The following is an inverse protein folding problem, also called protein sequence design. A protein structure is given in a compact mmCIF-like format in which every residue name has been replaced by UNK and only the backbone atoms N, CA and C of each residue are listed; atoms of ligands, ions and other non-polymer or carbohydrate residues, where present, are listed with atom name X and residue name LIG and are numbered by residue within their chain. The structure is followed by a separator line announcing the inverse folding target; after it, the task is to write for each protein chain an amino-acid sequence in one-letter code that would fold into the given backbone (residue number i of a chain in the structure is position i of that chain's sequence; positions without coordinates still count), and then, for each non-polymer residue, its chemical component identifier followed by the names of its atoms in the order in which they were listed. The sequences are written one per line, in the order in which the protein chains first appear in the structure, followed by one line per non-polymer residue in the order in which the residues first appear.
data_IF_580335071368
#
_entry.id   IF_580335071368
#
_cell.length_a   1.000
_cell.length_b   1.000
_cell.length_c   1.000
_cell.angle_alpha   90.00
_cell.angle_beta   90.00
_cell.angle_gamma   90.00
#
_symmetry.space_group_name_H-M   'P 1'
#
loop_
_entity.id
_entity.type
_entity.pdbx_description
1 polymer ?
#
# COMPACT_ATOMS: atom_id res chain seq x y z
N UNK A 1 -8.69 45.08 -43.40
CA UNK A 1 -7.75 45.10 -42.95
C UNK A 1 -8.28 45.80 -41.79
N UNK A 2 -8.74 44.81 -40.71
CA UNK A 2 -9.30 45.63 -39.12
C UNK A 2 -8.07 45.24 -37.82
N UNK A 3 -7.49 46.71 -37.70
CA UNK A 3 -6.15 46.65 -36.96
C UNK A 3 -6.96 47.03 -35.52
N UNK A 4 -7.17 46.35 -34.36
CA UNK A 4 -7.45 46.44 -33.12
C UNK A 4 -6.80 46.74 -32.19
N UNK A 5 -6.84 48.40 -32.43
CA UNK A 5 -5.68 48.90 -31.17
C UNK A 5 -6.43 48.46 -29.70
N UNK A 6 -5.18 47.69 -29.41
CA UNK A 6 -5.30 47.19 -27.50
C UNK A 6 -5.11 48.38 -26.84
N UNK A 7 -5.59 49.35 -25.58
CA UNK A 7 -5.16 49.48 -24.92
C UNK A 7 -4.10 49.02 -23.95
N UNK A 8 -3.01 49.37 -23.65
CA UNK A 8 -1.85 48.80 -22.89
C UNK A 8 -1.95 48.62 -21.50
N UNK A 9 -3.24 49.15 -20.77
CA UNK A 9 -3.49 48.54 -19.45
C UNK A 9 -4.56 47.26 -19.71
N UNK A 10 -5.47 47.20 -20.54
CA UNK A 10 -6.19 45.48 -19.93
C UNK A 10 -5.21 44.86 -20.56
N UNK A 11 -4.04 45.08 -21.67
CA UNK A 11 -3.30 43.73 -22.09
C UNK A 11 -2.66 43.22 -21.26
N UNK A 12 -2.19 44.23 -19.91
CA UNK A 12 -0.89 43.54 -18.90
C UNK A 12 -1.76 43.07 -17.83
N UNK A 13 -3.24 43.14 -17.85
CA UNK A 13 -4.09 42.48 -16.79
C UNK A 13 -4.19 40.67 -17.23
N UNK A 14 -4.59 40.59 -18.49
CA UNK A 14 -4.90 39.53 -19.64
C UNK A 14 -3.81 38.64 -19.47
N UNK A 15 -2.28 39.26 -19.43
CA UNK A 15 -0.92 38.58 -19.51
C UNK A 15 -0.83 37.97 -17.89
N UNK A 16 -0.98 38.92 -17.03
CA UNK A 16 -1.05 38.38 -15.71
C UNK A 16 -2.35 36.90 -15.16
N UNK A 17 -3.35 36.96 -15.89
CA UNK A 17 -4.28 36.25 -15.53
C UNK A 17 -3.33 34.80 -16.00
N UNK A 18 -3.00 34.84 -17.27
CA UNK A 18 -2.55 33.60 -17.88
C UNK A 18 -0.74 33.57 -17.41
N UNK A 19 -0.08 34.08 -16.83
CA UNK A 19 0.76 34.03 -16.10
C UNK A 19 0.27 33.24 -14.52
N UNK A 20 -1.07 33.51 -14.03
CA UNK A 20 -1.07 32.75 -12.71
C UNK A 20 -2.19 31.85 -12.78
N UNK A 21 -2.87 31.63 -14.34
CA UNK A 21 -3.15 30.13 -14.85
C UNK A 21 -1.64 29.58 -14.47
N UNK A 22 -1.01 29.58 -15.50
CA UNK A 22 0.05 29.26 -15.94
C UNK A 22 0.95 28.62 -14.75
N UNK A 23 0.98 28.95 -13.47
CA UNK A 23 1.80 29.01 -12.38
C UNK A 23 1.10 28.14 -11.88
N UNK A 24 -0.27 28.16 -11.78
CA UNK A 24 -1.34 27.41 -10.92
C UNK A 24 -1.28 25.77 -11.21
N UNK A 25 -1.62 25.82 -12.65
CA UNK A 25 -1.34 24.36 -13.43
C UNK A 25 -0.28 23.65 -12.89
N UNK A 26 0.72 24.51 -13.06
CA UNK A 26 2.63 23.82 -13.00
C UNK A 26 2.32 23.38 -11.17
N UNK A 27 1.94 23.59 -10.38
CA UNK A 27 2.12 24.00 -8.79
C UNK A 27 1.03 22.58 -9.15
N UNK A 28 -0.45 22.20 -9.37
CA UNK A 28 -1.48 21.23 -9.48
C UNK A 28 -0.68 19.97 -9.84
N UNK A 29 -0.03 20.27 -11.01
CA UNK A 29 0.53 19.36 -11.84
C UNK A 29 2.25 19.02 -11.14
N UNK A 30 2.53 19.43 -10.41
CA UNK A 30 3.63 18.92 -9.15
C UNK A 30 3.04 18.18 -8.41
N UNK A 31 2.10 18.52 -7.48
CA UNK A 31 0.95 18.08 -6.10
C UNK A 31 0.25 16.80 -6.96
N UNK A 32 0.05 16.73 -8.07
CA UNK A 32 -0.29 15.05 -9.01
C UNK A 32 0.54 14.02 -8.94
N UNK A 33 1.98 14.92 -9.11
CA UNK A 33 3.12 13.93 -9.71
C UNK A 33 3.53 13.16 -8.52
N UNK A 34 3.66 14.30 -7.28
CA UNK A 34 4.08 13.73 -5.92
C UNK A 34 2.68 12.17 -5.72
N UNK A 35 1.94 12.58 -5.93
CA UNK A 35 1.00 11.60 -5.24
C UNK A 35 1.02 10.44 -6.19
N UNK A 36 0.83 10.35 -7.00
CA UNK A 36 1.07 9.73 -8.35
C UNK A 36 2.49 8.75 -8.01
N UNK A 37 3.73 9.18 -7.68
CA UNK A 37 5.33 8.62 -7.80
C UNK A 37 5.00 7.55 -5.99
N UNK A 38 4.14 8.41 -5.42
CA UNK A 38 4.22 7.79 -3.99
C UNK A 38 3.46 6.27 -4.11
N UNK A 39 1.89 6.69 -4.92
CA UNK A 39 1.29 5.29 -5.26
C UNK A 39 2.08 4.11 -5.98
N UNK A 40 3.10 4.70 -6.71
CA UNK A 40 3.87 3.58 -7.58
C UNK A 40 4.67 2.58 -7.06
N UNK A 41 5.53 3.61 -5.76
CA UNK A 41 6.04 3.53 -4.93
C UNK A 41 5.58 1.98 -4.22
N UNK A 42 4.51 2.29 -3.71
CA UNK A 42 3.65 1.59 -2.55
C UNK A 42 3.27 0.30 -3.87
N UNK A 43 2.87 0.42 -5.25
CA UNK A 43 2.99 -0.98 -6.02
C UNK A 43 4.03 -1.70 -6.12
N UNK A 44 5.23 -1.01 -6.60
CA UNK A 44 6.18 -1.50 -6.64
C UNK A 44 6.97 -2.24 -5.06
N UNK A 45 6.30 -1.67 -3.96
CA UNK A 45 6.66 -1.86 -2.88
C UNK A 45 5.79 -3.51 -3.02
N UNK A 46 4.67 -3.82 -2.93
CA UNK A 46 3.95 -5.34 -3.18
C UNK A 46 4.31 -6.13 -4.35
N UNK A 47 4.69 -4.96 -5.54
CA UNK A 47 4.95 -6.27 -6.61
C UNK A 47 6.63 -6.68 -6.28
N UNK A 48 7.33 -6.23 -5.91
CA UNK A 48 8.93 -6.87 -6.03
C UNK A 48 8.86 -7.50 -5.14
N UNK A 49 7.78 -7.94 -4.16
CA UNK A 49 7.85 -8.91 -2.77
C UNK A 49 7.45 -10.28 -3.49
N UNK A 50 6.71 -10.28 -4.77
CA UNK A 50 5.97 -11.14 -5.44
C UNK A 50 6.70 -11.70 -6.29
N UNK A 51 7.92 -10.90 -6.98
CA UNK A 51 8.88 -10.87 -8.07
C UNK A 51 10.13 -11.67 -7.19
N UNK A 52 10.38 -11.47 -5.57
CA UNK A 52 11.63 -11.99 -5.34
C UNK A 52 11.24 -13.29 -4.76
N UNK A 53 9.56 -13.73 -4.84
CA UNK A 53 9.14 -15.02 -4.21
C UNK A 53 9.62 -16.01 -5.65
N UNK A 54 9.03 -15.33 -6.87
CA UNK A 54 9.42 -15.97 -8.22
C UNK A 54 10.89 -16.62 -8.20
N UNK A 55 11.84 -15.29 -7.87
CA UNK A 55 13.22 -15.26 -8.25
C UNK A 55 14.01 -16.44 -7.20
N UNK A 56 13.21 -16.39 -5.85
CA UNK A 56 14.00 -17.17 -4.81
C UNK A 56 13.13 -18.48 -5.13
N UNK A 57 12.08 -18.92 -5.99
CA UNK A 57 11.90 -20.32 -6.17
C UNK A 57 12.61 -20.97 -7.40
N UNK A 58 13.05 -20.29 -8.69
CA UNK A 58 13.57 -20.67 -9.92
C UNK A 58 15.39 -20.98 -9.05
N UNK A 59 15.99 -19.94 -8.24
CA UNK A 59 17.44 -19.86 -7.78
C UNK A 59 17.61 -20.53 -6.87
N UNK A 60 17.46 -21.73 -6.07
CA UNK A 60 17.75 -22.33 -5.16
C UNK A 60 19.08 -22.23 -5.16
N UNK A 61 19.91 -21.38 -4.44
CA UNK A 61 21.53 -21.47 -3.73
C UNK A 61 21.18 -19.84 -3.55
N UNK A 62 21.02 -19.56 -1.84
CA UNK A 62 21.49 -17.99 -2.01
C UNK A 62 20.58 -17.29 -0.88
N UNK A 63 19.30 -17.48 -0.67
CA UNK A 63 18.15 -16.32 0.15
C UNK A 63 18.39 -17.42 1.68
N UNK A 64 18.74 -16.13 2.12
CA UNK A 64 19.18 -16.53 3.83
C UNK A 64 16.97 -16.48 4.14
N UNK A 65 17.84 -17.79 5.35
CA UNK A 65 16.36 -18.24 6.08
C UNK A 65 15.42 -16.56 6.87
N UNK A 66 16.37 -15.50 6.84
CA UNK A 66 15.93 -14.32 7.69
C UNK A 66 15.27 -13.70 7.29
N UNK A 67 15.12 -13.18 5.72
CA UNK A 67 13.72 -12.69 5.22
C UNK A 67 12.63 -12.53 5.14
N UNK A 68 11.94 -13.64 5.87
CA UNK A 68 11.05 -14.89 6.17
C UNK A 68 10.43 -14.13 7.13
N UNK A 69 11.18 -13.81 8.22
CA UNK A 69 11.05 -13.66 9.76
C UNK A 69 10.94 -12.38 9.76
N UNK A 70 11.10 -11.28 8.70
CA UNK A 70 10.62 -9.79 9.36
C UNK A 70 10.16 -9.25 8.69
N UNK A 71 9.38 -8.59 9.89
CA UNK A 71 7.73 -7.49 9.23
C UNK A 71 8.53 -6.00 9.14
N UNK A 72 7.52 -5.52 7.72
CA UNK A 72 8.28 -4.45 7.16
C UNK A 72 6.60 -3.41 7.47
N UNK A 73 7.04 -2.25 7.90
CA UNK A 73 6.32 -1.14 7.84
C UNK A 73 6.81 -0.52 6.71
N UNK A 74 5.96 -0.43 5.80
CA UNK A 74 6.10 1.42 4.87
C UNK A 74 5.39 2.07 4.72
N UNK A 75 5.78 3.50 4.76
CA UNK A 75 5.35 4.38 4.87
C UNK A 75 4.84 4.82 3.44
N UNK A 76 3.49 5.19 2.93
CA UNK A 76 2.79 4.93 1.81
C UNK A 76 3.32 6.63 1.01
N UNK A 77 2.86 7.57 2.46
CA UNK A 77 3.56 9.10 1.86
C UNK A 77 5.24 9.05 1.66
N UNK A 78 5.69 8.33 2.14
CA UNK A 78 7.37 8.32 1.84
C UNK A 78 7.59 7.55 1.04
N UNK A 79 6.64 6.46 0.34
CA UNK A 79 7.18 5.52 -0.71
C UNK A 79 8.34 4.86 -0.24
N UNK A 80 8.32 4.44 1.07
CA UNK A 80 9.65 3.32 1.79
C UNK A 80 9.16 2.52 2.96
N UNK A 81 9.94 1.91 2.79
CA UNK A 81 10.11 0.90 4.32
C UNK A 81 10.91 1.78 5.34
N UNK A 82 10.15 1.70 6.22
CA UNK A 82 10.76 2.89 7.87
C UNK A 82 10.77 1.55 8.56
N UNK A 83 10.41 1.07 9.05
CA UNK A 83 10.83 0.24 10.22
C UNK A 83 10.59 -1.27 9.65
N UNK A 84 11.48 -2.44 10.14
CA UNK A 84 11.89 -3.62 10.20
C UNK A 84 11.62 -4.17 11.42
N UNK A 85 10.94 -5.36 11.83
CA UNK A 85 10.87 -6.11 13.26
C UNK A 85 10.63 -7.41 12.76
N UNK A 86 11.65 -8.31 13.83
CA UNK A 86 11.14 -9.59 13.64
C UNK A 86 10.03 -10.09 14.19
N UNK A 87 10.03 -10.82 13.06
CA UNK A 87 7.94 -11.29 13.47
C UNK A 87 8.70 -12.64 14.51
N UNK A 88 7.50 -12.89 15.49
CA UNK A 88 7.29 -13.48 16.16
C UNK A 88 6.13 -14.46 16.10
N UNK A 89 5.61 -15.56 17.35
CA UNK A 89 4.30 -16.31 17.52
C UNK A 89 3.12 -15.70 17.72
N UNK A 90 3.62 -13.89 18.50
CA UNK A 90 2.05 -13.16 18.61
C UNK A 90 1.84 -12.55 17.88
N UNK A 91 2.66 -11.82 17.02
CA UNK A 91 2.17 -11.17 15.40
C UNK A 91 1.84 -11.71 14.08
N UNK A 92 2.20 -13.31 14.18
CA UNK A 92 2.07 -14.11 13.11
C UNK A 92 0.13 -14.39 13.78
N UNK A 93 0.60 -14.84 14.97
CA UNK A 93 -1.17 -15.17 15.01
C UNK A 93 -2.61 -14.16 15.38
N UNK A 94 -1.58 -13.02 15.02
CA UNK A 94 -2.17 -11.33 14.83
C UNK A 94 -2.89 -11.72 13.97
N UNK A 95 -2.13 -11.53 12.68
CA UNK A 95 -2.06 -11.66 11.44
C UNK A 95 -2.85 -12.99 11.10
N UNK A 96 -3.17 -14.28 11.78
CA UNK A 96 -4.24 -15.26 11.29
C UNK A 96 -5.35 -15.24 11.56
N UNK A 97 -5.29 -14.28 13.05
CA UNK A 97 -7.05 -13.66 13.45
C UNK A 97 -7.55 -12.75 12.42
N UNK A 98 -7.05 -12.41 11.90
CA UNK A 98 -7.73 -11.22 11.01
C UNK A 98 -8.37 -12.33 9.74
N UNK A 99 -7.41 -12.85 9.17
CA UNK A 99 -7.69 -13.99 8.11
C UNK A 99 -9.12 -14.34 8.42
N UNK A 100 -9.13 -15.08 9.60
CA UNK A 100 -10.61 -16.02 10.21
C UNK A 100 -11.64 -14.62 10.04
N UNK A 101 -11.13 -13.66 10.57
CA UNK A 101 -12.53 -12.93 10.47
C UNK A 101 -12.65 -11.91 9.33
N UNK A 102 -12.46 -12.39 7.70
CA UNK A 102 -12.62 -11.90 6.85
C UNK A 102 -14.24 -11.96 6.54
N UNK A 103 -14.71 -10.72 6.31
CA UNK A 103 -16.17 -10.51 5.90
C UNK A 103 -16.13 -10.32 4.72
N UNK A 104 -15.47 -10.05 4.03
CA UNK A 104 -15.79 -9.69 2.20
C UNK A 104 -14.43 -9.16 1.36
N UNK A 105 -14.66 -9.23 0.38
CA UNK A 105 -13.85 -8.14 -0.39
C UNK A 105 -14.09 -7.21 -0.68
N UNK A 106 -13.45 -6.55 -0.48
CA UNK A 106 -12.58 -4.93 -0.13
C UNK A 106 -12.74 -4.24 -1.74
N UNK A 107 -14.52 -3.69 -2.00
CA UNK A 107 -14.35 -3.42 -3.34
C UNK A 107 -14.42 -1.56 -3.38
N UNK A 108 -13.15 -1.57 -3.73
CA UNK A 108 -12.68 0.01 -4.01
C UNK A 108 -11.73 0.32 -5.31
N UNK A 109 -12.74 0.93 -6.37
CA UNK A 109 -11.98 1.02 -7.45
C UNK A 109 -10.61 1.74 -7.48
N UNK A 110 -9.93 2.08 -6.06
CA UNK A 110 -8.74 2.35 -5.84
C UNK A 110 -8.24 1.64 -4.46
N UNK A 111 -8.03 0.35 -4.46
CA UNK A 111 -7.82 -0.49 -3.76
C UNK A 111 -6.45 0.11 -2.37
N UNK A 112 -5.88 0.71 -3.19
CA UNK A 112 -4.64 1.17 -2.64
C UNK A 112 -4.85 2.87 -2.28
N UNK A 113 -4.83 2.39 -0.74
CA UNK A 113 -4.55 4.43 -0.25
C UNK A 113 -3.79 5.38 -0.43
N UNK A 114 -4.05 6.66 -0.23
CA UNK A 114 -3.02 7.96 -0.75
C UNK A 114 -2.12 8.19 0.43
N UNK A 115 -2.64 7.30 1.47
CA UNK A 115 -1.98 7.95 3.05
C UNK A 115 -2.11 6.34 3.93
N UNK A 116 -0.83 6.34 4.89
CA UNK A 116 -1.13 5.30 5.93
C UNK A 116 0.04 4.48 5.49
N UNK A 117 0.24 3.24 6.12
CA UNK A 117 1.16 2.29 6.07
C UNK A 117 0.73 1.45 5.34
N UNK A 118 1.33 0.17 4.84
CA UNK A 118 1.01 -1.37 4.85
C UNK A 118 2.27 -2.45 5.53
N UNK A 119 1.67 -3.19 6.27
CA UNK A 119 2.40 -3.66 7.12
C UNK A 119 2.72 -5.32 6.86
N UNK A 120 3.51 -5.66 5.72
CA UNK A 120 3.81 -7.02 5.51
C UNK A 120 4.38 -7.73 6.68
N UNK A 121 3.56 -8.89 6.72
CA UNK A 121 3.43 -9.73 8.19
C UNK A 121 4.23 -11.20 6.90
N UNK A 122 4.91 -11.78 7.05
CA UNK A 122 5.58 -13.06 6.56
C UNK A 122 5.61 -14.35 7.59
N UNK A 123 4.50 -15.57 7.03
CA UNK A 123 4.08 -16.36 7.73
C UNK A 123 5.86 -17.60 7.70
N UNK A 124 5.96 -18.03 9.06
CA UNK A 124 6.98 -18.88 8.66
C UNK A 124 6.33 -20.58 8.16
N UNK A 125 5.38 -20.53 7.97
CA UNK A 125 4.87 -21.30 7.19
C UNK A 125 3.53 -20.97 6.08
N UNK A 126 2.82 -21.40 4.89
CA UNK A 126 1.85 -21.34 4.58
C UNK A 126 0.78 -21.89 5.48
N UNK A 127 -0.50 -20.88 5.33
CA UNK A 127 -1.71 -21.61 6.02
C UNK A 127 -2.53 -21.61 5.58
N UNK A 128 -3.42 -22.40 5.90
CA UNK A 128 -4.92 -23.00 5.30
C UNK A 128 -6.08 -22.50 6.08
N UNK A 129 -6.85 -21.50 5.79
CA UNK A 129 -8.07 -21.05 6.91
C UNK A 129 -8.73 -20.82 6.29
N UNK A 130 -9.72 -21.99 6.76
CA UNK A 130 -11.45 -21.87 6.60
C UNK A 130 -12.16 -20.35 6.45
N UNK A 131 -11.86 -20.01 5.31
CA UNK A 131 -12.98 -18.84 4.99
C UNK A 131 -13.40 -19.20 3.60
N UNK A 132 -14.35 -19.09 3.92
CA UNK A 132 -15.27 -18.82 2.33
C UNK A 132 -14.42 -17.95 1.32
N UNK A 133 -14.38 -16.50 1.84
CA UNK A 133 -13.73 -15.65 0.50
C UNK A 133 -12.40 -16.00 0.08
N UNK A 134 -11.69 -17.22 0.87
CA UNK A 134 -10.34 -17.63 0.74
C UNK A 134 -9.96 -18.36 -0.69
N UNK A 135 -11.33 -20.04 0.15
CA UNK A 135 -11.27 -20.85 -1.07
C UNK A 135 -12.24 -20.81 -2.20
N UNK A 136 -12.88 -18.90 -2.33
CA UNK A 136 -13.55 -19.72 -3.37
C UNK A 136 -12.94 -18.55 -4.54
N UNK A 137 -11.20 -17.95 -4.08
CA UNK A 137 -10.59 -17.51 -5.03
C UNK A 137 -9.15 -18.02 -4.82
N UNK A 138 -8.92 -19.43 -4.91
CA UNK A 138 -7.44 -19.52 -4.95
C UNK A 138 -6.57 -19.09 -4.00
N UNK A 139 -6.96 -18.35 -3.00
CA UNK A 139 -5.50 -17.99 -1.94
C UNK A 139 -5.11 -18.80 -0.92
N UNK A 140 -5.50 -20.21 -0.79
CA UNK A 140 -4.74 -21.05 -0.12
C UNK A 140 -3.72 -21.56 -0.86
N UNK A 141 -2.69 -21.69 -0.15
CA UNK A 141 -2.40 -22.09 1.24
C UNK A 141 -1.72 -20.02 1.03
N UNK A 142 -2.03 -19.76 2.20
CA UNK A 142 -1.63 -17.99 2.30
C UNK A 142 -0.30 -17.92 2.72
N UNK A 143 0.74 -17.56 2.42
CA UNK A 143 2.14 -17.40 2.28
C UNK A 143 2.35 -16.19 3.17
N UNK A 144 2.06 -14.66 2.93
CA UNK A 144 2.18 -13.36 3.91
C UNK A 144 0.59 -12.78 3.71
N UNK A 145 0.62 -11.61 4.82
CA UNK A 145 -0.39 -11.18 4.91
C UNK A 145 -0.18 -9.48 4.67
N UNK A 146 -0.76 -8.68 4.24
CA UNK A 146 -0.26 -7.25 4.03
C UNK A 146 -1.35 -6.43 4.82
N UNK A 147 -0.99 -5.63 5.86
CA UNK A 147 -1.96 -5.33 6.71
C UNK A 147 -2.37 -3.65 6.22
N UNK A 148 -3.12 -3.15 5.60
CA UNK A 148 -3.58 -2.03 5.15
C UNK A 148 -3.95 -0.73 5.93
N UNK A 149 -3.13 -0.03 6.37
CA UNK A 149 -3.63 0.99 7.55
C UNK A 149 -4.01 2.26 6.87
N UNK A 150 -4.89 2.43 6.65
CA UNK A 150 -5.14 3.86 5.61
C UNK A 150 -5.26 4.95 6.82
N UNK A 151 -4.63 6.35 5.99
CA UNK A 151 -4.91 7.40 7.16
C UNK A 151 -6.48 7.71 7.75
N UNK A 152 -7.32 7.31 6.82
CA UNK A 152 -8.65 7.17 7.10
C UNK A 152 -9.28 6.08 6.44
N UNK A 153 -10.54 6.14 7.75
CA UNK A 153 -11.34 4.65 7.29
C UNK A 153 -10.61 3.24 8.49
N UNK A 154 -11.27 2.38 7.80
CA UNK A 154 -10.98 0.83 8.32
C UNK A 154 -9.48 0.62 7.67
N UNK A 155 -8.94 -0.42 8.48
CA UNK A 155 -7.86 -1.23 7.85
C UNK A 155 -8.29 -2.59 7.05
N UNK A 156 -7.75 -2.95 6.34
CA UNK A 156 -8.34 -4.26 5.49
C UNK A 156 -7.14 -5.00 5.22
N UNK A 157 -7.22 -6.02 4.43
CA UNK A 157 -5.87 -7.27 4.18
C UNK A 157 -5.77 -7.10 2.54
N UNK A 158 -4.72 -7.33 2.34
CA UNK A 158 -4.27 -7.86 1.08
C UNK A 158 -3.55 -9.04 0.74
N UNK A 159 -3.73 -9.97 0.47
CA UNK A 159 -3.32 -11.52 0.41
C UNK A 159 -3.30 -11.69 -0.93
N UNK A 160 -2.06 -12.64 -1.15
CA UNK A 160 -1.86 -13.14 -2.83
C UNK A 160 -2.73 -14.47 -2.95
N UNK A 161 -3.29 -14.75 -4.18
CA UNK A 161 -3.52 -16.24 -4.83
C UNK A 161 -2.25 -16.49 -5.28
N UNK A 162 -2.57 -18.36 -5.68
CA UNK A 162 -1.73 -19.19 -5.85
C UNK A 162 -0.89 -18.04 -7.27
N UNK A 163 -1.45 -17.77 -8.03
CA UNK A 163 -0.70 -16.62 -9.51
C UNK A 163 -0.30 -15.21 -9.12
N UNK A 164 -0.44 -15.18 -7.62
CA UNK A 164 0.44 -14.20 -7.29
C UNK A 164 -0.44 -12.79 -7.52
N UNK A 165 -1.92 -12.81 -7.60
CA UNK A 165 -2.86 -11.83 -8.09
C UNK A 165 -3.09 -11.24 -6.39
N UNK A 166 -2.64 -9.88 -6.13
CA UNK A 166 -3.64 -9.22 -5.42
C UNK A 166 -5.06 -8.66 -5.04
N UNK A 167 -5.43 -9.57 -3.72
CA UNK A 167 -6.59 -9.62 -3.29
C UNK A 167 -7.23 -8.66 -2.41
N UNK A 168 -8.09 -8.43 -2.07
CA UNK A 168 -8.18 -7.58 -0.75
C UNK A 168 -9.19 -7.80 -0.40
N UNK A 169 -9.43 -8.19 1.14
CA UNK A 169 -10.61 -8.13 1.63
C UNK A 169 -10.64 -7.46 3.14
N UNK A 170 -11.89 -6.85 3.77
CA UNK A 170 -12.12 -6.53 4.63
C UNK A 170 -12.33 -7.46 5.48
N UNK A 171 -11.88 -7.39 7.07
CA UNK A 171 -11.89 -7.77 8.29
C UNK A 171 -12.48 -7.26 9.50
N UNK A 172 -13.35 -8.04 10.58
CA UNK A 172 -13.32 -7.44 11.88
C UNK A 172 -12.00 -7.39 12.94
N UNK A 173 -11.67 -6.80 13.08
CA UNK A 173 -10.86 -6.96 14.41
C UNK A 173 -10.04 -5.61 14.70
N UNK A 174 -9.06 -5.31 15.59
CA UNK A 174 -8.50 -3.81 16.04
C UNK A 174 -6.77 -4.36 15.87
N UNK A 175 -6.53 -3.49 15.04
CA UNK A 175 -4.76 -3.44 14.50
C UNK A 175 -4.22 -2.76 15.90
N UNK A 176 -4.63 -2.18 16.91
CA UNK A 176 -3.74 -2.01 18.05
C UNK A 176 -2.92 -2.78 18.95
N UNK A 177 -3.24 -3.85 18.82
CA UNK A 177 -2.64 -5.10 19.30
C UNK A 177 -1.44 -5.52 18.26
N UNK A 178 -1.77 -5.28 17.14
CA UNK A 178 -0.18 -5.55 16.27
C UNK A 178 0.44 -4.47 16.11
N UNK A 179 -0.26 -3.13 16.28
CA UNK A 179 0.60 -1.93 16.01
C UNK A 179 1.48 -1.73 17.36
N UNK A 180 1.19 -2.02 18.78
CA UNK A 180 1.62 -2.05 19.88
C UNK A 180 3.40 -3.37 19.86
N UNK A 181 2.35 -4.67 19.40
CA UNK A 181 3.65 -5.43 19.30
C UNK A 181 4.68 -4.98 18.14
N UNK A 182 4.86 -4.31 17.47
CA UNK A 182 5.76 -3.70 16.54
C UNK A 182 5.94 -2.46 17.21
N UNK A 183 6.05 -1.76 18.37
CA UNK A 183 5.87 -0.69 18.83
C UNK A 183 6.05 0.48 17.83
N UNK A 184 4.89 0.22 17.54
CA UNK A 184 4.82 0.94 15.95
C UNK A 184 3.26 1.99 16.27
N UNK A 185 3.41 3.52 16.47
CA UNK A 185 2.52 4.61 16.78
C UNK A 185 1.95 5.15 15.11
N UNK A 186 1.22 5.17 14.61
CA UNK A 186 0.91 5.77 13.41
C UNK A 186 1.06 6.85 13.67
N UNK A 187 0.80 7.74 14.96
CA UNK A 187 0.30 9.26 14.98
C UNK A 187 1.95 9.77 15.74
N UNK A 188 2.78 9.15 15.65
CA UNK A 188 3.85 9.59 16.50
C UNK A 188 5.01 9.87 15.45
N UNK A 189 4.73 10.70 13.56
CA UNK A 189 6.00 10.59 13.12
C UNK A 189 5.50 11.21 11.70
#
# INVERSE_FOLDING_TARGET
MIIIGIRKKPLKFIICIILAVSVGFNIYGYAQNLRLTSKYKSLLFISNHIEQYYMSSSLLTGFSPSSYKTVEIFDISKGQVIKKVSSNSFIENEAKGYLLRITGMYVKANALPDKGYIIKIPLKKPITVENQWLNDYDTDPVKEIFVLIPASGNPYLLVMDNMNRPLFYNFEGNTGRLLASLSFNPHEI
#
